data_IF_847596916058
#
_entry.id   IF_847596916058
#
_cell.length_a   1.000
_cell.length_b   1.000
_cell.length_c   1.000
_cell.angle_alpha   90.00
_cell.angle_beta   90.00
_cell.angle_gamma   90.00
#
_symmetry.space_group_name_H-M   'P 1'
#
loop_
_entity.id
_entity.type
_entity.pdbx_description
1 polymer ?
#
# COMPACT_ATOMS: atom_id res chain seq x y z
N UNK A 1 11.41 -21.19 39.29
CA UNK A 1 10.13 -20.39 38.88
C UNK A 1 10.00 -19.62 38.18
N UNK A 2 10.84 -18.30 38.58
CA UNK A 2 10.81 -16.69 37.81
C UNK A 2 11.20 -17.37 36.60
N UNK A 3 12.22 -17.80 36.04
CA UNK A 3 12.44 -17.92 34.47
C UNK A 3 11.16 -18.78 33.51
N UNK A 4 10.65 -19.71 33.96
CA UNK A 4 9.84 -20.21 33.44
C UNK A 4 8.70 -19.55 33.01
N UNK A 5 8.35 -18.59 34.46
CA UNK A 5 7.25 -17.67 33.92
C UNK A 5 7.28 -16.85 33.18
N UNK A 6 8.37 -16.29 32.96
CA UNK A 6 8.81 -15.15 31.80
C UNK A 6 8.56 -15.76 30.48
N UNK A 7 9.13 -16.93 29.95
CA UNK A 7 9.47 -18.02 29.07
C UNK A 7 8.09 -17.96 28.50
N UNK A 8 7.31 -18.36 29.11
CA UNK A 8 5.23 -18.79 28.61
C UNK A 8 4.83 -17.72 28.44
N UNK A 9 5.17 -16.15 29.51
CA UNK A 9 4.75 -15.31 29.19
C UNK A 9 5.23 -14.31 27.74
N UNK A 10 6.54 -14.25 27.43
CA UNK A 10 6.53 -13.96 26.22
C UNK A 10 6.17 -14.54 25.14
N UNK A 11 6.12 -15.98 25.31
CA UNK A 11 5.51 -16.31 24.14
C UNK A 11 4.21 -16.52 24.04
N UNK A 12 3.12 -16.19 24.90
CA UNK A 12 2.10 -15.95 24.78
C UNK A 12 1.96 -14.63 24.36
N UNK A 13 2.73 -13.63 24.37
CA UNK A 13 2.87 -12.26 24.25
C UNK A 13 2.92 -11.89 22.45
N UNK A 14 3.40 -13.22 22.22
CA UNK A 14 4.30 -13.13 20.72
C UNK A 14 3.02 -13.64 19.98
N UNK A 15 2.30 -14.34 20.65
CA UNK A 15 0.58 -14.92 20.07
C UNK A 15 -0.31 -14.05 19.77
N UNK A 16 -0.65 -12.79 21.17
CA UNK A 16 -1.54 -11.92 21.44
C UNK A 16 -0.73 -10.90 20.42
N UNK A 17 -0.04 -10.33 20.47
CA UNK A 17 0.42 -8.98 19.44
C UNK A 17 0.71 -9.56 18.04
N UNK A 18 1.18 -11.11 17.31
CA UNK A 18 1.37 -11.13 16.00
C UNK A 18 -0.44 -11.35 15.28
N UNK A 19 -1.28 -11.88 16.18
CA UNK A 19 -2.72 -12.00 15.75
C UNK A 19 -3.61 -10.52 15.73
N UNK A 20 -2.97 -9.82 16.93
CA UNK A 20 -3.61 -8.32 16.94
C UNK A 20 -2.67 -7.72 15.56
N UNK A 21 -1.83 -7.85 15.30
CA UNK A 21 -1.04 -7.28 14.17
C UNK A 21 -1.77 -7.56 13.14
N UNK A 22 -2.34 -9.13 13.05
CA UNK A 22 -2.84 -9.16 11.44
C UNK A 22 -4.74 -8.56 11.46
N UNK A 23 -5.57 -8.71 12.51
CA UNK A 23 -5.88 -8.09 12.97
C UNK A 23 -6.51 -6.61 12.46
N UNK A 24 -5.42 -5.99 12.80
CA UNK A 24 -5.29 -4.75 12.44
C UNK A 24 -5.28 -4.18 11.06
N UNK A 25 -4.41 -5.27 10.28
CA UNK A 25 -4.59 -4.81 9.12
C UNK A 25 -5.82 -5.39 8.37
N UNK A 26 -6.52 -6.14 8.63
CA UNK A 26 -7.73 -6.62 7.76
C UNK A 26 -8.78 -5.41 8.55
N UNK A 27 -8.71 -4.67 9.76
CA UNK A 27 -9.46 -3.49 9.63
C UNK A 27 -9.11 -2.70 8.97
N UNK A 28 -8.23 -2.11 9.17
CA UNK A 28 -7.46 -1.06 8.03
C UNK A 28 -8.00 -1.06 6.54
N UNK A 29 -8.35 -2.56 6.22
CA UNK A 29 -8.45 -2.63 4.79
C UNK A 29 -10.45 -2.66 5.04
N UNK A 30 -10.90 -3.30 5.79
CA UNK A 30 -12.27 -3.47 5.37
C UNK A 30 -13.13 -2.46 6.22
N UNK A 31 -12.55 -1.85 6.99
CA UNK A 31 -13.18 -0.59 8.05
C UNK A 31 -13.33 0.31 7.96
N UNK A 32 -14.79 0.82 7.26
CA UNK A 32 -14.41 2.59 6.86
C UNK A 32 -14.04 3.65 7.95
N UNK A 33 -13.52 4.78 7.69
CA UNK A 33 -12.82 5.40 8.81
C UNK A 33 -11.89 4.52 9.59
N UNK A 34 -11.25 3.33 9.41
CA UNK A 34 -10.45 2.96 10.85
C UNK A 34 -9.04 3.77 10.08
N UNK A 35 -8.17 3.60 10.92
CA UNK A 35 -7.10 4.09 10.88
C UNK A 35 -5.98 3.30 9.88
N UNK A 36 -5.73 3.66 8.60
CA UNK A 36 -4.58 2.80 7.51
C UNK A 36 -3.73 2.41 7.80
N UNK A 37 -2.94 3.22 8.74
CA UNK A 37 -1.28 2.55 8.42
C UNK A 37 -0.93 3.02 10.13
N UNK A 38 -1.41 4.43 10.91
CA UNK A 38 -0.86 4.54 12.74
C UNK A 38 -0.91 3.15 13.22
N UNK A 39 -2.20 2.60 13.33
CA UNK A 39 -2.46 1.53 14.40
C UNK A 39 -2.04 0.50 13.63
N UNK A 40 -1.82 -0.13 12.45
CA UNK A 40 -1.13 -1.52 12.10
C UNK A 40 0.18 -1.26 12.33
N UNK A 41 0.85 0.25 11.89
CA UNK A 41 2.43 0.14 12.52
C UNK A 41 3.13 -0.06 14.15
N UNK A 42 2.09 0.53 15.16
CA UNK A 42 2.02 0.08 16.64
C UNK A 42 2.06 -1.34 16.45
N UNK A 43 1.07 -1.63 15.65
CA UNK A 43 1.40 -3.45 16.20
C UNK A 43 1.77 -4.32 16.09
N UNK A 44 2.69 -3.85 14.42
CA UNK A 44 4.11 -4.59 14.02
C UNK A 44 4.97 -4.34 14.84
N UNK A 45 4.93 -2.57 15.16
CA UNK A 45 6.33 -2.54 16.38
C UNK A 45 6.15 -3.28 17.72
N UNK A 46 5.22 -3.14 18.10
CA UNK A 46 5.10 -3.83 19.44
C UNK A 46 5.51 -5.88 19.29
N UNK A 47 4.97 -6.17 17.93
CA UNK A 47 5.00 -7.63 17.50
C UNK A 47 6.50 -7.93 17.26
N UNK A 48 6.72 -7.21 16.28
CA UNK A 48 8.74 -6.89 16.20
C UNK A 48 9.48 -7.18 17.70
N UNK A 49 8.97 -6.28 18.81
CA UNK A 49 9.93 -6.18 20.31
C UNK A 49 9.52 -7.77 20.67
N UNK A 50 8.47 -7.66 20.99
CA UNK A 50 7.91 -9.52 21.69
C UNK A 50 9.18 -10.30 20.60
N UNK A 51 8.82 -10.43 19.26
CA UNK A 51 9.69 -11.53 18.20
C UNK A 51 11.11 -11.32 19.10
N UNK A 52 11.68 -10.16 19.09
CA UNK A 52 13.21 -9.77 19.26
C UNK A 52 13.40 -10.33 20.80
N UNK A 53 12.40 -10.35 21.46
CA UNK A 53 12.74 -10.12 23.42
C UNK A 53 12.83 -12.15 23.16
N UNK A 54 11.45 -12.74 22.54
CA UNK A 54 11.46 -14.26 22.78
C UNK A 54 12.59 -14.78 21.89
N UNK A 55 13.18 -14.09 20.65
CA UNK A 55 14.18 -14.86 20.17
C UNK A 55 15.57 -14.87 21.67
N UNK A 56 15.91 -14.30 22.13
CA UNK A 56 17.06 -13.69 23.02
C UNK A 56 16.47 -14.45 24.87
N UNK A 57 15.40 -14.43 25.07
CA UNK A 57 14.85 -14.91 26.44
C UNK A 57 15.05 -16.35 26.67
N UNK A 58 13.96 -16.55 25.17
CA UNK A 58 13.44 -18.07 25.15
C UNK A 58 14.20 -19.12 24.31
N UNK A 59 15.21 -19.86 25.32
CA UNK A 59 16.31 -20.54 24.26
C UNK A 59 16.03 -22.29 24.40
N UNK A 60 14.80 -22.12 24.83
CA UNK A 60 13.88 -23.43 23.95
C UNK A 60 12.96 -23.48 22.99
N UNK A 61 13.85 -23.91 21.58
CA UNK A 61 13.83 -23.93 20.52
C UNK A 61 12.24 -24.26 20.53
N UNK A 62 12.17 -25.76 21.09
CA UNK A 62 10.96 -26.36 20.93
C UNK A 62 9.48 -25.81 21.23
N UNK A 63 9.76 -24.80 22.65
CA UNK A 63 8.58 -24.37 22.81
C UNK A 63 8.66 -22.99 21.65
N UNK A 64 9.53 -22.42 21.55
CA UNK A 64 9.73 -20.70 20.54
C UNK A 64 8.97 -21.23 19.21
N UNK A 65 9.44 -22.13 18.54
CA UNK A 65 9.15 -21.97 16.86
C UNK A 65 7.62 -22.47 16.96
N UNK A 66 6.67 -23.36 17.47
CA UNK A 66 5.47 -23.40 17.63
C UNK A 66 4.78 -21.68 17.68
N UNK A 67 5.23 -20.78 18.52
CA UNK A 67 4.49 -19.98 19.07
C UNK A 67 4.98 -18.72 18.18
N UNK A 68 5.81 -18.98 17.53
CA UNK A 68 6.21 -18.20 16.36
C UNK A 68 5.17 -18.29 15.31
N UNK A 69 5.38 -19.37 14.68
CA UNK A 69 4.54 -20.26 13.84
C UNK A 69 3.15 -19.69 13.80
N UNK A 70 2.47 -20.29 15.05
CA UNK A 70 0.89 -19.47 15.53
C UNK A 70 0.95 -18.22 15.20
N UNK A 71 1.93 -17.27 15.86
CA UNK A 71 1.83 -15.50 15.77
C UNK A 71 1.94 -15.07 14.10
N UNK A 72 2.54 -15.47 12.96
CA UNK A 72 3.13 -15.36 11.76
C UNK A 72 1.79 -16.27 11.00
N UNK A 73 1.51 -17.37 11.32
CA UNK A 73 0.20 -18.24 10.54
C UNK A 73 -1.34 -17.71 11.44
N UNK A 74 -1.46 -17.38 12.05
CA UNK A 74 -2.65 -16.23 12.62
C UNK A 74 -2.74 -15.24 11.77
N UNK A 75 -2.20 -14.89 10.51
CA UNK A 75 -2.66 -14.30 9.37
C UNK A 75 -3.72 -15.09 8.37
N UNK A 76 -3.54 -16.45 8.49
CA UNK A 76 -4.14 -17.04 7.61
C UNK A 76 -5.76 -17.39 8.01
N UNK A 77 -5.98 -16.87 9.14
CA UNK A 77 -7.51 -16.77 9.77
C UNK A 77 -8.42 -15.48 8.80
N UNK A 78 -7.24 -14.31 8.75
CA UNK A 78 -7.98 -13.15 7.86
C UNK A 78 -8.15 -13.60 6.59
N UNK A 79 -7.22 -13.73 5.95
CA UNK A 79 -6.66 -13.60 4.30
C UNK A 79 -5.76 -15.10 4.17
N UNK A 80 -7.08 -15.49 3.51
CA UNK A 80 -6.63 -17.05 3.15
C UNK A 80 -6.25 -17.08 1.49
N UNK A 81 -5.32 -17.41 1.51
CA UNK A 81 -4.63 -17.22 -0.56
C UNK A 81 -3.73 -18.70 -0.52
N UNK A 82 -3.06 -19.33 -1.26
CA UNK A 82 -2.19 -20.45 -1.68
C UNK A 82 -0.90 -19.95 -1.55
N UNK A 83 -0.92 -18.41 -2.29
CA UNK A 83 -0.09 -17.94 -3.01
C UNK A 83 0.48 -17.37 -1.25
N UNK A 84 -0.75 -16.44 -0.70
CA UNK A 84 0.23 -16.05 0.88
C UNK A 84 0.26 -17.18 1.12
N UNK A 85 0.06 -18.18 1.80
CA UNK A 85 0.59 -19.28 2.45
C UNK A 85 2.26 -19.15 2.15
N UNK A 86 2.63 -19.29 0.72
CA UNK A 86 3.63 -19.72 0.41
C UNK A 86 4.79 -18.22 0.58
N UNK A 87 4.48 -17.03 0.72
CA UNK A 87 5.26 -16.12 0.90
C UNK A 87 5.31 -16.64 2.77
N UNK A 88 4.17 -16.51 3.42
CA UNK A 88 4.52 -16.69 4.77
C UNK A 88 5.28 -17.85 5.08
N UNK A 89 5.21 -18.58 4.27
CA UNK A 89 6.45 -20.19 4.56
C UNK A 89 7.95 -19.38 4.10
N UNK A 90 7.75 -18.95 3.12
CA UNK A 90 8.95 -17.94 2.76
C UNK A 90 9.76 -17.22 4.01
N UNK A 91 8.71 -16.08 4.30
CA UNK A 91 9.33 -15.22 6.06
C UNK A 91 9.49 -15.89 6.70
N UNK A 92 8.67 -16.94 7.14
CA UNK A 92 8.65 -17.93 8.22
C UNK A 92 10.54 -18.15 7.99
N UNK A 93 10.76 -18.76 6.67
CA UNK A 93 12.46 -18.73 6.79
C UNK A 93 13.45 -18.03 7.13
N UNK A 94 12.97 -16.65 6.93
CA UNK A 94 13.96 -15.84 7.38
C UNK A 94 13.92 -15.50 9.20
N UNK A 95 12.46 -15.29 9.58
CA UNK A 95 12.14 -15.67 10.98
C UNK A 95 13.27 -16.86 11.45
N UNK A 96 13.54 -17.74 10.99
CA UNK A 96 13.87 -19.07 11.91
C UNK A 96 15.27 -18.60 11.44
N UNK A 97 15.99 -18.26 10.21
CA UNK A 97 17.34 -17.66 10.39
C UNK A 97 17.73 -16.79 11.16
N UNK A 98 17.02 -15.52 11.20
CA UNK A 98 17.06 -14.61 12.42
C UNK A 98 17.41 -15.10 13.47
N UNK A 99 16.01 -16.17 14.34
CA UNK A 99 16.51 -16.75 15.53
C UNK A 99 18.07 -17.69 15.69
N UNK A 100 18.36 -18.43 14.37
CA UNK A 100 19.44 -19.06 14.60
C UNK A 100 21.42 -18.24 14.43
N UNK A 101 20.87 -16.89 13.93
CA UNK A 101 22.05 -16.10 14.28
C UNK A 101 21.97 -14.96 15.05
N UNK A 102 20.86 -15.02 15.49
CA UNK A 102 20.71 -14.24 17.66
C UNK A 102 21.48 -15.22 18.27
N UNK A 103 20.69 -16.51 18.42
CA UNK A 103 20.88 -17.43 18.82
C UNK A 103 22.45 -17.68 19.13
N UNK A 104 23.17 -17.88 17.55
CA UNK A 104 24.56 -18.19 17.85
C UNK A 104 25.61 -17.14 18.50
N UNK A 105 24.99 -15.64 18.27
CA UNK A 105 25.76 -14.35 18.47
C UNK A 105 25.55 -14.41 19.90
N UNK A 106 24.25 -14.57 20.86
CA UNK A 106 24.04 -14.76 22.17
C UNK A 106 24.92 -16.15 22.96
N UNK A 107 25.71 -16.86 22.02
CA UNK A 107 26.33 -17.81 23.07
C UNK A 107 27.65 -18.02 22.48
N UNK A 108 28.32 -17.19 21.62
CA UNK A 108 29.43 -16.63 22.23
C UNK A 108 29.76 -15.30 22.65
N UNK A 109 29.01 -14.56 23.19
CA UNK A 109 29.13 -13.29 23.67
C UNK A 109 29.40 -13.74 25.68
N UNK A 110 30.09 -13.55 26.18
CA UNK A 110 30.26 -13.64 27.69
C UNK A 110 29.17 -12.92 28.27
N UNK A 111 29.14 -11.65 27.43
CA UNK A 111 27.90 -10.53 28.62
C UNK A 111 26.91 -10.14 27.32
N UNK A 112 25.14 -10.47 28.07
CA UNK A 112 24.09 -10.31 27.25
C UNK A 112 24.51 -8.71 26.87
N UNK A 113 24.43 -8.55 25.76
CA UNK A 113 23.76 -7.28 25.32
C UNK A 113 22.70 -7.54 23.43
N UNK A 114 21.54 -6.79 24.62
CA UNK A 114 20.28 -7.06 24.25
C UNK A 114 20.58 -6.29 22.51
N UNK A 115 20.87 -5.41 22.59
CA UNK A 115 20.81 -4.14 21.53
C UNK A 115 21.44 -4.51 20.39
N UNK A 116 23.13 -5.24 20.48
CA UNK A 116 24.04 -5.81 19.99
C UNK A 116 22.97 -6.96 19.29
N UNK A 117 22.47 -8.17 20.07
CA UNK A 117 22.15 -9.58 19.45
C UNK A 117 21.06 -9.08 18.80
N UNK A 118 20.04 -8.43 19.47
CA UNK A 118 18.89 -8.18 18.09
C UNK A 118 19.53 -7.28 16.63
N UNK A 119 20.70 -6.93 16.53
CA UNK A 119 21.16 -6.38 15.33
C UNK A 119 21.80 -7.29 14.68
N UNK A 120 22.03 -7.79 15.00
CA UNK A 120 22.42 -9.50 14.23
C UNK A 120 21.49 -9.73 13.65
N UNK A 121 20.54 -10.30 13.62
CA UNK A 121 19.12 -10.70 13.27
C UNK A 121 18.38 -9.86 12.45
N UNK A 122 18.18 -8.57 12.81
CA UNK A 122 17.26 -7.54 12.54
C UNK A 122 16.93 -7.25 11.19
N UNK A 123 17.65 -7.37 10.21
CA UNK A 123 17.43 -7.28 8.86
C UNK A 123 16.77 -8.68 8.51
N UNK A 124 16.64 -9.71 8.84
CA UNK A 124 16.20 -11.04 8.59
C UNK A 124 14.54 -10.69 9.43
N UNK A 125 14.59 -9.92 10.45
CA UNK A 125 12.91 -9.88 11.09
C UNK A 125 12.44 -9.15 10.10
N UNK A 126 13.30 -7.70 9.93
CA UNK A 126 12.29 -6.46 9.52
C UNK A 126 12.15 -7.62 7.85
N UNK A 127 12.93 -8.03 7.31
CA UNK A 127 12.37 -8.65 5.66
C UNK A 127 11.04 -9.43 6.17
N UNK A 128 11.32 -10.47 6.70
CA UNK A 128 10.10 -11.65 7.17
C UNK A 128 8.90 -10.45 6.95
N UNK A 129 9.10 -9.77 7.95
CA UNK A 129 8.06 -8.85 8.74
C UNK A 129 7.33 -8.22 7.31
N UNK A 130 8.25 -7.70 6.81
CA UNK A 130 7.84 -6.60 5.06
C UNK A 130 7.00 -7.35 4.30
N UNK A 131 7.70 -8.52 3.95
CA UNK A 131 7.40 -9.77 3.24
C UNK A 131 5.92 -10.10 3.63
N UNK A 132 5.85 -10.74 4.75
CA UNK A 132 4.54 -10.99 5.41
C UNK A 132 3.01 -10.29 5.13
N UNK A 133 3.42 -8.69 5.58
CA UNK A 133 2.55 -7.71 5.68
C UNK A 133 2.20 -7.88 4.13
N UNK A 134 3.34 -7.08 3.70
CA UNK A 134 2.83 -6.73 2.10
C UNK A 134 2.02 -8.10 1.01
N UNK A 135 2.08 -9.37 1.85
CA UNK A 135 1.32 -10.45 1.41
C UNK A 135 0.13 -10.17 1.98
N UNK A 136 -0.17 -10.27 2.96
CA UNK A 136 -1.24 -9.89 3.57
C UNK A 136 -2.08 -9.01 2.51
N UNK A 137 -1.51 -7.79 2.71
CA UNK A 137 -2.32 -6.61 2.16
C UNK A 137 -2.36 -6.77 0.52
N UNK A 138 -1.97 -7.63 -0.29
CA UNK A 138 -2.14 -7.49 -1.56
C UNK A 138 -3.20 -8.39 -1.69
N UNK A 139 -2.94 -9.66 -0.94
CA UNK A 139 -4.10 -10.88 -1.27
C UNK A 139 -5.42 -10.01 -0.73
N UNK A 140 -5.54 -9.38 0.81
CA UNK A 140 -6.44 -9.22 1.17
C UNK A 140 -7.11 -8.06 0.68
N UNK A 141 -6.63 -7.06 0.03
CA UNK A 141 -7.22 -6.09 -1.52
C UNK A 141 -7.64 -6.55 -2.76
N UNK A 142 -7.13 -7.90 -2.93
CA UNK A 142 -7.08 -8.34 -4.22
C UNK A 142 -8.42 -9.66 -4.00
N UNK A 143 -8.81 -9.73 -2.93
CA UNK A 143 -9.71 -10.84 -2.74
C UNK A 143 -11.50 -9.71 -2.31
N UNK A 144 -11.15 -8.58 -2.14
CA UNK A 144 -11.76 -7.72 -2.06
C UNK A 144 -12.32 -6.96 -3.80
N UNK A 145 -13.45 -7.44 -3.79
CA UNK A 145 -13.85 -6.94 -5.72
C UNK A 145 -14.36 -4.98 -5.74
N UNK A 146 -13.59 -4.82 -4.27
CA UNK A 146 -13.12 -3.03 -4.38
C UNK A 146 -11.78 -2.73 -5.14
N UNK A 147 -12.07 -2.57 -6.96
CA UNK A 147 -11.15 -2.68 -7.51
C UNK A 147 -10.68 -1.23 -7.78
N UNK A 148 -11.39 0.14 -6.51
CA UNK A 148 -10.83 1.00 -6.46
C UNK A 148 -10.91 1.64 -4.92
N UNK A 149 -9.34 1.05 -4.44
CA UNK A 149 -8.78 1.74 -3.48
C UNK A 149 -7.63 2.02 -3.84
N UNK A 150 -7.48 2.85 -5.05
CA UNK A 150 -6.05 3.57 -4.50
C UNK A 150 -6.30 4.56 -3.96
N UNK A 151 -5.14 4.41 -3.22
CA UNK A 151 -5.29 5.78 -1.93
C UNK A 151 -5.70 6.94 -1.94
N UNK A 152 -6.79 7.20 -1.38
CA UNK A 152 -7.17 8.31 -1.89
C UNK A 152 -6.10 9.43 -0.39
N UNK A 153 -4.96 9.79 -0.85
CA UNK A 153 -4.52 10.58 -0.19
C UNK A 153 -5.03 11.94 -0.14
N UNK A 154 -5.62 12.38 1.09
CA UNK A 154 -5.88 13.57 1.08
C UNK A 154 -4.84 14.57 0.64
N UNK A 155 -4.75 14.86 -0.62
CA UNK A 155 -3.40 15.63 -1.23
C UNK A 155 -3.72 16.78 -1.52
N UNK A 156 -4.60 17.58 -0.73
CA UNK A 156 -3.81 19.19 -0.50
C UNK A 156 -2.76 19.25 -0.82
N UNK A 157 -2.14 18.81 -0.11
CA UNK A 157 -1.00 19.67 0.50
C UNK A 157 0.53 19.38 -0.34
N UNK A 158 0.46 17.59 -0.70
CA UNK A 158 1.65 17.20 -1.13
C UNK A 158 1.55 17.22 -2.67
N UNK A 159 0.71 16.78 -3.74
CA UNK A 159 0.55 17.07 -4.61
C UNK A 159 0.55 18.64 -5.35
N UNK A 160 0.24 19.70 -3.80
CA UNK A 160 1.17 20.57 -5.03
C UNK A 160 1.83 21.20 -4.72
N UNK A 161 2.83 20.60 -4.45
CA UNK A 161 4.39 20.67 -4.27
C UNK A 161 4.88 20.07 -5.23
N UNK A 162 4.31 18.76 -5.50
CA UNK A 162 5.08 17.87 -6.73
C UNK A 162 4.82 18.26 -8.13
N UNK A 163 3.52 18.35 -8.50
CA UNK A 163 3.45 19.04 -9.64
C UNK A 163 4.07 20.53 -10.28
N UNK A 164 4.05 21.22 -9.60
CA UNK A 164 5.60 22.04 -10.18
C UNK A 164 6.43 21.76 -10.80
N UNK A 165 7.26 20.64 -10.05
CA UNK A 165 8.47 20.14 -10.67
C UNK A 165 8.38 19.41 -11.69
N UNK A 166 7.35 18.52 -11.72
CA UNK A 166 7.34 17.32 -12.96
C UNK A 166 6.64 18.02 -14.18
N UNK A 167 5.83 19.27 -14.16
CA UNK A 167 5.60 19.78 -14.94
C UNK A 167 5.52 21.55 -15.40
N UNK A 168 6.41 21.85 -15.10
CA UNK A 168 7.11 23.28 -15.19
C UNK A 168 6.12 24.27 -15.91
N UNK A 169 5.67 23.81 -17.15
CA UNK A 169 4.84 24.98 -17.86
C UNK A 169 3.14 25.24 -17.37
N UNK A 170 2.84 24.75 -16.61
CA UNK A 170 1.83 24.90 -15.79
C UNK A 170 1.87 25.83 -14.87
N UNK A 171 2.62 26.75 -14.95
CA UNK A 171 2.87 28.02 -14.33
C UNK A 171 2.60 29.39 -14.82
N UNK A 172 1.79 29.84 -14.63
CA UNK A 172 1.61 31.57 -14.14
C UNK A 172 0.14 32.12 -14.30
N UNK A 173 -0.76 31.54 -15.30
CA UNK A 173 -2.21 32.36 -14.78
C UNK A 173 -3.01 31.25 -14.32
N UNK A 174 -3.79 31.22 -13.45
CA UNK A 174 -4.63 30.88 -12.80
C UNK A 174 -4.45 29.72 -11.59
N UNK A 175 -3.84 29.95 -10.18
CA UNK A 175 -4.36 29.37 -9.21
C UNK A 175 -5.35 30.20 -8.72
N UNK A 176 -6.27 29.01 -8.40
CA UNK A 176 -7.70 29.77 -7.87
C UNK A 176 -8.76 29.05 -8.90
N UNK A 177 -9.87 28.04 -8.81
CA UNK A 177 -10.85 28.26 -9.49
C UNK A 177 -11.45 27.87 -10.66
N UNK A 178 -10.63 26.82 -11.05
CA UNK A 178 -10.57 26.23 -12.47
C UNK A 178 -11.77 24.95 -12.44
N UNK A 179 -12.94 25.44 -12.64
CA UNK A 179 -14.03 24.22 -12.29
C UNK A 179 -13.55 23.03 -13.52
N UNK A 180 -14.45 21.83 -13.13
CA UNK A 180 -14.01 20.51 -14.21
C UNK A 180 -14.39 20.76 -15.49
N UNK A 181 -15.42 21.53 -15.74
CA UNK A 181 -15.28 21.81 -17.13
C UNK A 181 -14.83 22.51 -18.11
N UNK A 182 -14.11 23.44 -17.27
CA UNK A 182 -12.64 24.62 -17.69
C UNK A 182 -11.59 24.24 -18.31
N UNK A 183 -11.83 22.82 -17.14
CA UNK A 183 -10.31 21.88 -16.93
C UNK A 183 -10.30 20.97 -18.26
N UNK A 184 -11.41 20.73 -18.56
CA UNK A 184 -11.59 19.79 -19.85
C UNK A 184 -11.51 20.45 -20.80
N UNK A 185 -12.01 21.40 -20.51
CA UNK A 185 -11.45 22.59 -22.60
C UNK A 185 -10.20 22.79 -22.16
N UNK A 186 -9.15 23.28 -21.04
CA UNK A 186 -8.01 23.41 -21.41
C UNK A 186 -7.58 22.39 -21.69
N UNK A 187 -7.55 21.14 -21.39
CA UNK A 187 -7.21 19.62 -22.18
C UNK A 187 -7.08 19.76 -23.40
N UNK A 188 -8.27 20.18 -23.61
CA UNK A 188 -8.83 19.68 -25.40
C UNK A 188 -7.88 20.64 -25.99
N UNK A 189 -7.79 21.75 -25.56
CA UNK A 189 -7.29 22.97 -26.16
C UNK A 189 -5.27 23.01 -26.24
N UNK A 190 -5.05 22.39 -25.57
CA UNK A 190 -3.20 21.65 -25.48
C UNK A 190 -3.10 20.28 -26.20
N UNK A 191 -4.18 19.91 -26.72
CA UNK A 191 -3.66 18.75 -28.10
C UNK A 191 -2.93 17.61 -27.44
N UNK A 192 -3.69 17.05 -26.21
CA UNK A 192 -3.53 15.92 -25.34
C UNK A 192 -4.51 14.48 -26.36
N UNK A 193 -3.56 14.45 -27.56
CA UNK A 193 -3.56 13.02 -28.58
C UNK A 193 -4.69 12.33 -28.19
N UNK A 194 -5.06 11.95 -26.79
CA UNK A 194 -6.07 10.64 -26.48
C UNK A 194 -6.91 11.11 -25.93
N UNK A 195 -7.73 12.20 -26.37
CA UNK A 195 -9.26 12.79 -25.54
C UNK A 195 -9.83 13.11 -26.89
N UNK A 196 -8.96 13.77 -27.67
CA UNK A 196 -9.77 14.33 -28.84
C UNK A 196 -9.42 13.63 -29.95
N UNK A 197 -8.72 12.46 -30.05
CA UNK A 197 -8.66 10.64 -30.99
C UNK A 197 -10.08 10.27 -30.76
N UNK A 198 -10.77 10.46 -29.53
CA UNK A 198 -12.02 9.84 -29.35
C UNK A 198 -13.30 9.76 -29.82
N UNK A 199 -13.37 11.21 -29.48
CA UNK A 199 -13.92 12.57 -30.33
C UNK A 199 -14.18 12.67 -31.56
N UNK A 200 -12.90 12.55 -31.88
CA UNK A 200 -12.80 12.32 -33.71
C UNK A 200 -13.46 11.11 -33.98
N UNK A 201 -12.86 10.19 -33.49
CA UNK A 201 -13.91 8.93 -33.60
C UNK A 201 -14.76 8.25 -33.45
N UNK A 202 -15.56 9.32 -32.56
CA UNK A 202 -17.37 9.29 -32.22
C UNK A 202 -17.41 10.26 -33.69
N UNK A 203 -16.98 11.33 -34.15
CA UNK A 203 -17.61 11.93 -35.10
C UNK A 203 -17.13 11.31 -36.50
N UNK A 204 -16.83 10.29 -36.53
CA UNK A 204 -16.25 9.69 -37.89
C UNK A 204 -14.82 10.33 -38.68
N UNK A 205 -14.48 11.06 -37.95
CA UNK A 205 -12.93 11.45 -38.38
C UNK A 205 -11.92 10.95 -38.07
N UNK A 206 -11.03 9.90 -38.49
CA UNK A 206 -10.21 8.93 -38.16
C UNK A 206 -8.84 10.10 -38.09
N UNK A 207 -7.89 10.63 -36.96
CA UNK A 207 -6.99 11.43 -36.80
C UNK A 207 -5.26 10.89 -37.78
N UNK A 208 -5.71 9.02 -38.19
CA UNK A 208 -4.74 8.63 -38.76
C UNK A 208 -4.77 9.15 -40.00
N UNK A 209 -5.42 9.91 -41.00
CA UNK A 209 -5.46 9.77 -42.00
C UNK A 209 -5.78 11.27 -42.64
N UNK A 210 -5.55 12.67 -41.66
CA UNK A 210 -6.06 14.04 -42.10
C UNK A 210 -4.97 14.81 -40.73
N UNK A 211 -3.81 15.10 -41.78
CA UNK A 211 -3.76 16.53 -40.89
C UNK A 211 -4.49 17.29 -40.72
N UNK A 212 -4.51 17.74 -39.40
CA UNK A 212 -5.71 18.65 -38.85
C UNK A 212 -5.04 20.03 -38.41
N UNK A 213 -5.38 20.91 -39.29
CA UNK A 213 -4.46 22.08 -39.26
C UNK A 213 -5.36 22.84 -37.30
N UNK A 214 -4.35 23.26 -37.14
CA UNK A 214 -5.12 24.45 -35.90
C UNK A 214 -6.03 24.62 -35.81
N UNK A 215 -6.39 25.57 -36.88
CA UNK A 215 -7.43 26.18 -36.95
C UNK A 215 -8.96 25.50 -36.97
N UNK A 216 -8.60 24.16 -37.68
CA UNK A 216 -9.92 23.58 -37.74
C UNK A 216 -10.12 22.43 -36.07
N UNK A 217 -9.10 22.46 -35.92
CA UNK A 217 -9.48 21.82 -34.11
C UNK A 217 -9.87 23.11 -33.64
N UNK A 218 -9.82 23.75 -33.74
CA UNK A 218 -9.98 25.37 -32.99
C UNK A 218 -11.28 25.20 -32.95
N UNK A 219 -12.25 25.29 -34.38
CA UNK A 219 -13.26 24.89 -34.86
C UNK A 219 -14.39 24.38 -34.45
N UNK A 220 -13.55 22.85 -34.20
CA UNK A 220 -14.06 21.75 -33.53
C UNK A 220 -14.16 21.66 -31.87
N UNK A 221 -13.51 22.30 -31.03
CA UNK A 221 -13.42 22.64 -29.99
C UNK A 221 -14.61 24.14 -29.58
N UNK A 222 -14.87 24.40 -30.50
CA UNK A 222 -16.20 25.67 -30.21
C UNK A 222 -17.46 25.22 -30.65
N UNK A 223 -17.26 24.76 -32.14
CA UNK A 223 -18.51 23.65 -32.17
C UNK A 223 -19.36 22.37 -31.19
N UNK A 224 -18.14 22.26 -31.06
CA UNK A 224 -18.60 20.85 -30.34
C UNK A 224 -18.85 20.72 -28.19
N UNK A 225 -18.39 22.03 -27.86
CA UNK A 225 -18.44 21.95 -26.79
C UNK A 225 -19.13 21.32 -26.02
N UNK A 226 -20.05 21.06 -25.78
CA UNK A 226 -21.10 20.14 -25.22
C UNK A 226 -20.90 18.78 -25.25
N UNK A 227 -20.25 18.64 -26.51
CA UNK A 227 -20.30 16.91 -26.55
C UNK A 227 -18.93 16.57 -25.82
N UNK A 228 -17.71 17.38 -26.00
CA UNK A 228 -16.67 17.22 -25.53
C UNK A 228 -16.67 17.44 -23.65
N UNK A 229 -17.41 18.03 -23.35
CA UNK A 229 -18.04 18.55 -21.67
C UNK A 229 -18.62 17.13 -21.45
N UNK A 230 -19.50 16.16 -22.15
CA UNK A 230 -20.44 15.22 -22.03
C UNK A 230 -19.43 14.24 -21.20
N UNK A 231 -18.86 14.07 -22.96
CA UNK A 231 -17.26 12.87 -22.92
C UNK A 231 -16.50 13.13 -21.96
N UNK A 232 -16.20 14.90 -21.96
CA UNK A 232 -15.11 14.14 -20.75
C UNK A 232 -15.65 14.07 -19.05
N UNK A 233 -16.84 14.32 -18.91
CA UNK A 233 -17.31 14.01 -17.58
C UNK A 233 -18.11 12.91 -17.50
N UNK A 234 -18.21 11.87 -18.46
CA UNK A 234 -18.38 10.59 -18.44
C UNK A 234 -16.75 9.78 -17.93
N UNK A 235 -15.53 10.03 -18.78
CA UNK A 235 -14.41 9.87 -18.89
C UNK A 235 -13.96 10.03 -17.02
N UNK A 236 -14.39 11.30 -16.85
CA UNK A 236 -13.87 11.88 -14.97
C UNK A 236 -14.60 10.87 -14.46
N UNK A 237 -15.91 10.34 -14.80
CA UNK A 237 -17.01 9.96 -13.58
C UNK A 237 -16.83 8.41 -13.70
N UNK A 238 -15.78 7.85 -14.92
CA UNK A 238 -15.20 6.49 -14.52
C UNK A 238 -14.00 6.32 -14.13
N UNK A 239 -13.51 7.34 -14.15
CA UNK A 239 -11.70 7.41 -13.24
C UNK A 239 -12.45 7.95 -11.64
N UNK A 240 -12.93 8.66 -11.33
CA UNK A 240 -13.18 8.84 -10.13
C UNK A 240 -14.27 8.24 -9.24
N UNK A 241 -15.01 7.68 -10.20
CA UNK A 241 -16.28 6.72 -9.21
C UNK A 241 -17.51 7.52 -8.84
N UNK A 242 -17.10 8.82 -9.22
CA UNK A 242 -18.38 9.44 -8.75
C UNK A 242 -19.13 9.95 -10.06
N UNK A 243 -20.52 9.77 -10.42
CA UNK A 243 -21.41 10.43 -11.21
C UNK A 243 -21.07 12.13 -10.89
N UNK A 244 -20.38 12.76 -11.91
CA UNK A 244 -20.59 14.48 -12.08
C UNK A 244 -21.45 14.50 -12.87
N UNK A 245 -22.65 15.18 -12.31
CA UNK A 245 -23.56 15.81 -12.76
C UNK A 245 -23.41 17.28 -12.51
N UNK A 246 -23.48 18.25 -13.80
CA UNK A 246 -23.84 19.58 -14.14
C UNK A 246 -24.63 19.67 -15.46
#
# INVERSE_FOLDING_TARGET
>A
MKTKITKYIIVGLIVIFGTASWLSVERAINVENSSTWLVPAIWFSLFYIVLALGTIVVKDKIILFPFLAVGFFSSLIFTFSFWHIALLVFSFLFVFLAVERIAKDTKLNIKLDIAKSVRTGKTMLILALSIAITSQYYFELKNTDKINIIPKFETSDAVSQILPMMYPDLKEDEKSDLTVDEFILQISKQGADGMLGNILESQGLNEKNIGVSQDQMKKIIESDQDMILKEGRENFSQIAGIHLTG
#
